data_IF_339666404955
#
_entry.id   IF_339666404955
#
_cell.length_a   1.000
_cell.length_b   1.000
_cell.length_c   1.000
_cell.angle_alpha   90.00
_cell.angle_beta   90.00
_cell.angle_gamma   90.00
#
_symmetry.space_group_name_H-M   'P 1'
#
loop_
_entity.id
_entity.type
_entity.pdbx_description
1 polymer ?
#
# COMPACT_ATOMS: atom_id res chain seq x y z
N UNK A 1 6.16 -17.64 -6.77
CA UNK A 1 5.52 -16.94 -5.46
C UNK A 1 4.91 -15.96 -5.80
N UNK A 2 3.35 -15.74 -5.15
CA UNK A 2 2.49 -14.69 -4.89
C UNK A 2 2.13 -13.98 -3.66
N UNK A 3 2.23 -12.83 -3.57
CA UNK A 3 2.32 -12.07 -1.94
C UNK A 3 1.70 -10.86 -2.19
N UNK A 4 0.64 -10.50 -1.25
CA UNK A 4 0.12 -9.21 -1.04
C UNK A 4 0.52 -8.21 -0.43
N UNK A 5 0.91 -7.07 -1.12
CA UNK A 5 1.22 -6.25 -0.31
C UNK A 5 0.63 -4.71 -0.47
N UNK A 6 0.86 -4.03 0.54
CA UNK A 6 0.09 -2.50 0.48
C UNK A 6 1.10 -1.57 1.09
N UNK A 7 0.25 -0.01 0.86
CA UNK A 7 0.81 1.34 1.72
C UNK A 7 0.43 1.24 2.71
N UNK A 8 1.49 2.15 3.88
CA UNK A 8 0.88 2.67 5.08
C UNK A 8 0.01 3.37 5.72
N UNK A 9 -1.60 2.59 4.73
CA UNK A 9 -2.81 3.29 5.10
C UNK A 9 -2.99 2.98 6.33
N UNK A 10 -3.21 1.72 6.92
CA UNK A 10 -3.73 1.33 8.26
C UNK A 10 -2.88 1.22 9.81
N UNK A 11 -3.45 1.30 10.47
CA UNK A 11 -2.64 1.40 11.69
C UNK A 11 -2.42 -0.11 11.71
N UNK A 12 -1.33 -0.33 12.30
CA UNK A 12 -0.47 -2.17 12.96
C UNK A 12 -0.79 -2.26 14.05
N UNK A 13 -2.18 -2.54 14.63
CA UNK A 13 -2.93 -3.13 15.82
C UNK A 13 -2.07 -4.51 16.29
N UNK A 14 -1.74 -5.45 15.35
CA UNK A 14 -1.59 -6.58 15.66
C UNK A 14 0.12 -6.62 15.44
N UNK A 15 0.74 -5.89 15.77
CA UNK A 15 2.34 -5.45 16.66
C UNK A 15 2.26 -5.25 18.05
N UNK A 16 0.83 -5.28 18.89
CA UNK A 16 0.71 -5.09 19.81
C UNK A 16 -0.03 -6.20 20.70
N UNK A 17 -0.93 -6.55 19.59
CA UNK A 17 -2.08 -7.74 19.68
C UNK A 17 -2.06 -8.27 18.44
N UNK A 18 -1.55 -9.88 18.87
CA UNK A 18 -1.66 -11.02 17.82
C UNK A 18 -3.02 -11.42 17.19
N UNK A 19 -3.77 -10.98 17.98
CA UNK A 19 -5.37 -11.12 17.43
C UNK A 19 -5.77 -10.41 16.33
N UNK A 20 -5.30 -9.41 16.74
CA UNK A 20 -6.18 -7.90 15.85
C UNK A 20 -5.85 -7.93 14.44
N UNK A 21 -6.88 -7.55 13.84
CA UNK A 21 -6.82 -7.80 12.39
C UNK A 21 -6.10 -5.99 11.99
N UNK A 22 -5.60 -5.54 11.48
CA UNK A 22 -5.03 -4.12 10.87
C UNK A 22 -5.34 -3.44 9.64
N UNK A 23 -6.10 -4.31 8.78
CA UNK A 23 -6.48 -3.89 7.76
C UNK A 23 -8.17 -4.76 7.17
N UNK A 24 -8.84 -3.34 7.37
CA UNK A 24 -10.43 -4.12 6.86
C UNK A 24 -11.40 -3.84 5.52
N UNK A 25 -11.21 -4.42 4.52
CA UNK A 25 -11.56 -3.96 2.99
C UNK A 25 -12.78 -4.88 2.79
N UNK A 26 -13.70 -4.21 2.39
CA UNK A 26 -15.03 -4.96 1.68
C UNK A 26 -15.62 -6.46 2.56
N UNK A 27 -15.19 -6.30 3.55
CA UNK A 27 -15.68 -7.57 5.05
C UNK A 27 -14.22 -8.41 4.72
N UNK A 28 -13.02 -8.80 4.18
CA UNK A 28 -12.01 -9.50 4.41
C UNK A 28 -11.26 -8.42 5.25
N UNK A 29 -11.08 -9.65 6.31
CA UNK A 29 -9.75 -8.83 7.20
C UNK A 29 -8.99 -9.36 7.34
N UNK A 30 -7.27 -8.62 7.31
CA UNK A 30 -5.92 -9.00 6.97
C UNK A 30 -4.84 -8.42 7.89
N UNK A 31 -3.89 -9.06 8.32
CA UNK A 31 -3.12 -8.63 9.30
C UNK A 31 -1.68 -8.37 8.67
N UNK A 32 -0.86 -7.33 9.06
CA UNK A 32 0.40 -6.71 7.95
C UNK A 32 1.59 -8.27 9.14
N UNK A 33 2.78 -7.89 8.22
CA UNK A 33 3.01 -8.93 8.15
C UNK A 33 3.88 -9.41 9.93
N UNK A 34 3.99 -10.31 10.31
CA UNK A 34 4.49 -10.52 11.81
C UNK A 34 6.08 -10.31 11.71
N UNK A 35 7.40 -10.52 10.88
CA UNK A 35 8.26 -10.10 10.79
C UNK A 35 8.73 -9.27 9.71
N UNK A 36 9.63 -8.21 10.58
CA UNK A 36 10.26 -7.36 9.52
C UNK A 36 11.33 -8.03 8.18
N UNK A 37 12.30 -8.93 9.24
CA UNK A 37 13.39 -9.63 7.87
C UNK A 37 13.02 -11.19 7.76
N UNK A 38 12.93 -10.88 6.07
CA UNK A 38 12.59 -11.97 5.67
C UNK A 38 11.60 -13.06 5.66
N UNK A 39 10.45 -12.25 5.90
CA UNK A 39 8.62 -12.16 5.88
C UNK A 39 8.33 -12.93 4.71
N UNK A 40 8.87 -12.80 3.82
CA UNK A 40 8.45 -13.19 2.47
C UNK A 40 8.57 -14.88 2.25
N UNK A 41 9.97 -15.56 3.18
CA UNK A 41 10.22 -17.08 3.35
C UNK A 41 9.26 -17.30 4.21
N UNK A 42 8.54 -16.48 5.23
CA UNK A 42 8.14 -16.80 6.45
C UNK A 42 6.64 -17.92 6.01
N UNK A 43 6.39 -18.66 6.67
CA UNK A 43 5.10 -19.62 6.50
C UNK A 43 3.85 -18.71 6.34
N UNK A 44 4.02 -17.79 7.54
CA UNK A 44 2.56 -17.25 7.64
C UNK A 44 2.34 -16.02 6.48
N UNK A 45 3.39 -15.52 5.64
CA UNK A 45 3.43 -14.77 4.49
C UNK A 45 2.31 -14.81 3.31
N UNK A 46 1.56 -15.83 3.74
CA UNK A 46 0.78 -16.49 2.37
C UNK A 46 -0.64 -15.60 3.41
N UNK A 47 -0.83 -15.38 4.58
CA UNK A 47 -1.94 -14.65 4.69
C UNK A 47 -1.90 -13.65 5.69
N UNK A 48 -0.73 -13.15 4.74
CA UNK A 48 -0.20 -11.61 5.41
C UNK A 48 -0.21 -10.37 4.59
N UNK A 49 0.04 -9.61 5.18
CA UNK A 49 0.23 -8.07 3.62
C UNK A 49 1.61 -7.72 4.14
N UNK A 50 2.26 -7.76 3.24
CA UNK A 50 3.90 -7.04 3.24
C UNK A 50 3.66 -5.11 3.07
N UNK A 51 4.82 -4.88 3.86
CA UNK A 51 4.67 -3.68 3.47
C UNK A 51 6.25 -3.06 2.94
N UNK A 52 6.12 -2.07 2.33
CA UNK A 52 7.49 -1.78 1.34
C UNK A 52 8.67 -2.05 1.89
N UNK A 53 8.47 -1.78 3.34
CA UNK A 53 9.90 -2.54 4.09
C UNK A 53 10.67 -3.62 4.05
N UNK A 54 9.55 -4.75 3.90
CA UNK A 54 9.54 -5.92 3.92
C UNK A 54 9.69 -6.61 2.17
N UNK A 55 9.43 -5.95 1.44
CA UNK A 55 8.93 -6.11 0.13
C UNK A 55 10.51 -5.64 -0.76
N UNK A 56 11.16 -4.81 0.04
CA UNK A 56 12.13 -4.31 -0.89
C UNK A 56 13.25 -4.98 -1.13
N UNK A 57 13.66 -5.31 -2.34
CA UNK A 57 14.70 -6.23 -2.45
C UNK A 57 14.53 -7.89 -3.10
N UNK A 58 13.13 -7.71 -2.92
CA UNK A 58 12.87 -9.56 -3.36
C UNK A 58 11.81 -8.82 -5.15
N UNK A 59 12.04 -9.92 -5.67
CA UNK A 59 10.96 -10.17 -7.09
C UNK A 59 10.05 -11.65 -6.69
N UNK A 60 8.77 -10.64 -6.74
CA UNK A 60 7.58 -11.87 -6.68
C UNK A 60 7.19 -12.26 -8.12
N UNK A 61 6.97 -13.83 -8.17
CA UNK A 61 6.53 -13.81 -9.84
C UNK A 61 4.92 -12.94 -9.97
N UNK A 62 4.01 -13.11 -8.93
CA UNK A 62 2.94 -12.16 -8.93
C UNK A 62 3.27 -11.28 -7.65
N UNK A 63 1.85 -10.23 -8.06
CA UNK A 63 2.16 -8.82 -6.60
C UNK A 63 0.78 -8.81 -6.86
N UNK A 64 0.15 -9.10 -5.45
CA UNK A 64 -1.09 -8.31 -5.33
C UNK A 64 -1.19 -6.83 -4.51
N UNK A 65 -1.12 -5.97 -4.85
CA UNK A 65 -1.47 -4.25 -4.77
C UNK A 65 -2.62 -3.76 -4.22
N UNK A 66 -2.24 -4.00 -2.97
CA UNK A 66 -3.90 -2.69 -1.80
C UNK A 66 -3.53 -1.35 -2.21
N UNK A 67 -3.59 -0.76 -2.89
CA UNK A 67 -3.74 0.80 -2.64
C UNK A 67 -4.97 1.28 -1.61
N UNK A 68 -4.25 1.81 -0.64
CA UNK A 68 -5.13 2.00 0.35
C UNK A 68 -6.21 3.64 0.20
N UNK A 69 -6.51 3.96 1.38
CA UNK A 69 -7.32 5.00 1.45
C UNK A 69 -6.72 6.63 1.80
N UNK A 70 -5.18 6.08 1.53
CA UNK A 70 -4.56 7.40 1.98
C UNK A 70 -4.12 7.97 0.07
N UNK A 71 -4.26 7.41 -0.68
CA UNK A 71 -4.56 8.04 -1.99
C UNK A 71 -6.10 7.99 -2.97
N UNK A 72 -6.09 8.74 -3.49
CA UNK A 72 -7.48 8.91 -4.32
C UNK A 72 -6.97 9.82 -5.42
N UNK A 73 -8.10 10.01 -6.24
CA UNK A 73 -8.54 10.52 -7.47
C UNK A 73 -9.69 11.41 -7.64
N UNK A 74 -9.09 13.05 -7.82
CA UNK A 74 -10.15 14.06 -7.78
C UNK A 74 -10.88 14.23 -9.33
N UNK A 75 -11.92 13.39 -9.80
CA UNK A 75 -12.44 13.54 -11.07
C UNK A 75 -12.32 15.06 -11.89
N UNK A 76 -12.60 15.94 -11.09
CA UNK A 76 -13.00 17.14 -11.38
C UNK A 76 -11.52 18.28 -11.66
N UNK A 77 -10.71 17.90 -10.68
CA UNK A 77 -8.91 18.34 -10.97
C UNK A 77 -8.69 17.49 -11.54
N UNK A 78 -8.61 16.32 -12.39
CA UNK A 78 -7.80 15.18 -13.17
C UNK A 78 -6.46 14.47 -12.21
N UNK A 79 -6.66 15.14 -10.61
CA UNK A 79 -5.53 14.72 -10.41
C UNK A 79 -5.25 13.28 -9.29
N UNK A 80 -4.48 13.50 -8.92
CA UNK A 80 -4.52 12.31 -7.47
C UNK A 80 -3.91 12.88 -6.47
N UNK A 81 -4.83 12.43 -5.56
CA UNK A 81 -4.77 13.09 -4.27
C UNK A 81 -4.40 12.24 -2.96
N UNK A 82 -4.05 13.26 -1.91
CA UNK A 82 -3.79 12.50 -0.59
C UNK A 82 -4.58 12.63 0.44
N UNK A 83 -5.15 11.54 0.90
CA UNK A 83 -5.63 11.64 2.35
C UNK A 83 -4.47 11.56 3.50
N UNK A 84 -3.85 12.69 3.73
CA UNK A 84 -3.28 12.66 5.05
C UNK A 84 -3.39 11.78 6.21
N UNK A 85 -4.48 12.17 6.40
CA UNK A 85 -5.40 11.84 7.98
C UNK A 85 -5.17 9.59 7.95
N UNK A 86 -5.07 9.68 7.01
CA UNK A 86 -4.95 7.96 6.17
C UNK A 86 -3.70 7.51 6.03
N UNK A 87 -2.59 8.25 6.16
CA UNK A 87 -1.24 7.69 5.83
C UNK A 87 -0.68 7.59 7.06
N UNK A 88 -0.15 6.44 7.57
CA UNK A 88 -0.47 6.29 8.66
C UNK A 88 1.11 5.77 9.00
N UNK A 89 1.74 5.58 8.44
CA UNK A 89 3.75 6.46 8.45
C UNK A 89 4.34 7.28 8.66
N UNK A 90 4.50 7.30 10.34
CA UNK A 90 4.88 8.71 11.29
C UNK A 90 6.14 8.52 10.65
N UNK A 91 7.11 8.28 10.28
CA UNK A 91 8.17 8.59 9.76
C UNK A 91 8.20 9.66 8.25
N UNK A 92 7.39 9.12 7.21
CA UNK A 92 7.04 9.48 6.20
C UNK A 92 6.32 10.93 6.25
N UNK A 93 5.68 11.37 7.37
CA UNK A 93 5.28 12.35 7.93
C UNK A 93 5.65 13.50 8.64
N UNK A 94 6.97 12.87 9.78
CA UNK A 94 7.90 14.22 9.80
C UNK A 94 8.52 15.22 9.23
N UNK A 95 7.85 16.52 9.45
CA UNK A 95 8.69 18.00 9.15
C UNK A 95 10.15 17.58 8.89
N UNK A 96 11.33 17.85 8.34
CA UNK A 96 12.43 17.91 8.64
C UNK A 96 12.83 19.58 9.22
N UNK A 97 12.85 19.09 10.65
CA UNK A 97 13.36 19.93 11.57
C UNK A 97 14.19 20.84 11.29
N UNK A 98 15.48 19.62 11.10
CA UNK A 98 16.52 20.71 10.88
C UNK A 98 17.02 21.17 9.68
N UNK A 99 16.11 20.81 8.58
CA UNK A 99 16.08 22.09 7.49
C UNK A 99 14.49 22.38 7.70
N UNK A 100 14.07 23.13 8.43
CA UNK A 100 13.05 24.00 8.96
C UNK A 100 11.66 23.88 7.99
N UNK A 101 12.07 22.51 7.02
CA UNK A 101 10.64 22.02 6.06
C UNK A 101 9.81 21.00 6.57
N UNK A 102 8.29 21.43 6.17
CA UNK A 102 7.39 21.55 6.99
C UNK A 102 6.75 20.42 5.48
N UNK A 103 6.51 19.50 5.83
CA UNK A 103 5.87 18.38 5.16
C UNK A 103 4.93 18.28 4.48
N UNK A 104 4.39 18.98 3.46
CA UNK A 104 3.31 19.32 2.59
C UNK A 104 2.80 18.55 1.50
N UNK A 105 0.95 18.75 1.16
CA UNK A 105 0.59 17.44 1.31
C UNK A 105 1.28 17.30 -0.24
N UNK A 106 1.60 18.10 -1.20
CA UNK A 106 2.48 17.50 -2.28
C UNK A 106 3.73 16.96 -2.14
N UNK A 107 4.17 17.11 -1.14
CA UNK A 107 5.28 16.03 -0.36
C UNK A 107 4.53 14.58 -0.11
N UNK A 108 4.29 14.71 0.51
CA UNK A 108 3.27 13.30 0.78
C UNK A 108 2.89 12.58 -0.12
N UNK A 109 1.80 13.30 -1.70
CA UNK A 109 1.56 12.46 -2.80
C UNK A 109 2.57 12.15 -3.69
N UNK A 110 4.08 13.18 -3.68
CA UNK A 110 5.01 12.30 -3.77
C UNK A 110 5.75 11.15 -3.27
N UNK A 111 5.55 10.99 -1.63
CA UNK A 111 6.20 10.34 -1.16
C UNK A 111 5.33 9.07 -1.50
N UNK A 112 4.37 8.86 -1.16
CA UNK A 112 2.98 7.96 -1.48
C UNK A 112 2.85 7.53 -2.63
N UNK A 113 3.25 7.76 -3.70
CA UNK A 113 3.02 7.65 -5.30
C UNK A 113 4.26 7.38 -5.55
N UNK A 114 5.67 7.43 -4.91
CA UNK A 114 7.04 6.52 -4.82
C UNK A 114 6.72 5.06 -3.63
N UNK A 115 5.89 4.87 -3.00
CA UNK A 115 5.60 4.01 -2.70
C UNK A 115 5.15 3.36 -3.26
N UNK A 116 3.77 3.40 -3.42
CA UNK A 116 2.89 2.47 -4.73
C UNK A 116 3.76 1.82 -5.94
N UNK A 117 4.41 2.98 -6.74
CA UNK A 117 4.96 2.58 -7.98
C UNK A 117 6.12 1.96 -7.12
N UNK A 118 6.51 1.75 -6.21
CA UNK A 118 7.53 0.57 -6.00
C UNK A 118 6.97 -0.38 -5.85
N UNK A 119 5.65 -1.08 -5.21
CA UNK A 119 5.10 -2.00 -4.75
C UNK A 119 4.09 -2.86 -6.28
N UNK A 120 4.05 -1.66 -7.22
CA UNK A 120 3.47 -2.58 -8.29
C UNK A 120 4.49 -2.72 -9.27
N UNK A 121 5.60 -2.86 -9.17
CA UNK A 121 6.71 -3.16 -9.46
C UNK A 121 7.48 -4.28 -9.58
N UNK A 122 7.18 -5.04 -8.38
CA UNK A 122 7.65 -6.11 -7.84
C UNK A 122 7.30 -6.98 -8.29
N UNK A 123 6.26 -7.01 -8.95
CA UNK A 123 5.35 -8.71 -9.33
C UNK A 123 6.44 -9.22 -11.12
N UNK A 124 6.94 -9.84 -11.38
CA UNK A 124 7.70 -9.64 -12.69
C UNK A 124 7.00 -10.87 -14.04
N UNK A 125 5.50 -11.30 -13.38
CA UNK A 125 5.08 -11.94 -14.42
C UNK A 125 3.67 -11.42 -14.20
N UNK A 126 3.38 -10.55 -13.33
CA UNK A 126 2.02 -9.97 -13.13
C UNK A 126 1.96 -9.15 -11.91
N UNK A 127 1.44 -8.33 -11.87
CA UNK A 127 0.73 -7.21 -10.68
C UNK A 127 -0.69 -7.24 -10.87
N UNK A 128 -1.21 -7.85 -9.65
CA UNK A 128 -2.96 -7.16 -9.26
C UNK A 128 -3.46 -6.12 -8.75
N UNK A 129 -3.79 -5.27 -8.84
CA UNK A 129 -3.87 -4.03 -8.32
C UNK A 129 -5.59 -4.20 -7.98
N UNK A 130 -5.72 -3.40 -6.32
CA UNK A 130 -7.33 -3.15 -5.88
C UNK A 130 -6.77 -1.43 -5.28
N UNK A 131 -7.53 -0.68 -5.71
CA UNK A 131 -7.86 0.77 -5.08
C UNK A 131 -9.23 0.76 -3.95
N UNK A 132 -8.82 1.47 -2.73
CA UNK A 132 -9.51 1.36 -1.90
C UNK A 132 -10.83 2.55 -2.40
N UNK A 133 -10.22 3.57 -2.77
CA UNK A 133 -10.90 4.91 -3.52
C UNK A 133 -11.75 4.13 -4.60
N UNK A 134 -12.43 4.59 -4.80
CA UNK A 134 -13.59 4.18 -6.34
C UNK A 134 -13.31 4.88 -7.45
N UNK A 135 -13.22 6.49 -7.00
CA UNK A 135 -12.85 6.97 -8.41
C UNK A 135 -11.51 6.49 -8.79
N UNK A 136 -10.14 6.56 -8.23
CA UNK A 136 -8.69 6.23 -8.47
C UNK A 136 -9.05 5.22 -9.14
N UNK A 137 -9.88 3.94 -8.57
CA UNK A 137 -10.25 2.27 -9.01
C UNK A 137 -11.01 2.74 -10.62
N UNK A 138 -11.32 3.34 -10.94
CA UNK A 138 -12.03 3.67 -12.13
C UNK A 138 -11.13 4.49 -13.05
N UNK A 139 -10.36 5.41 -12.79
CA UNK A 139 -9.10 6.01 -13.17
C UNK A 139 -8.18 4.89 -13.80
N UNK A 140 -7.61 3.90 -12.90
CA UNK A 140 -6.65 2.58 -13.18
C UNK A 140 -7.43 1.57 -13.88
N UNK A 141 -8.64 1.39 -13.69
CA UNK A 141 -8.93 0.73 -15.25
C UNK A 141 -9.43 0.93 -16.59
N UNK A 142 -8.61 2.54 -16.38
CA UNK A 142 -8.43 2.94 -18.02
C UNK A 142 -7.10 2.20 -18.62
N UNK A 143 -6.26 2.49 -17.49
CA UNK A 143 -4.67 1.38 -18.00
C UNK A 143 -4.46 0.27 -17.77
N UNK A 144 -5.25 -0.38 -16.85
CA UNK A 144 -5.24 -1.54 -16.35
C UNK A 144 -5.99 -2.65 -16.88
N UNK A 145 -5.66 -3.67 -17.69
CA UNK A 145 -7.12 -4.76 -17.99
C UNK A 145 -7.53 -5.18 -16.75
N UNK A 146 -9.20 -5.13 -16.74
CA UNK A 146 -9.81 -5.50 -15.88
C UNK A 146 -9.47 -6.92 -15.81
N UNK A 147 -9.57 -8.04 -13.87
CA UNK A 147 -9.63 -9.22 -14.39
C UNK A 147 -10.79 -10.13 -15.02
N UNK A 148 -10.84 -11.01 -16.01
CA UNK A 148 -11.50 -11.30 -16.40
C UNK A 148 -11.38 -12.81 -15.20
N UNK A 149 -13.13 -12.60 -14.51
CA UNK A 149 -13.32 -13.71 -13.66
C UNK A 149 -12.88 -14.80 -14.77
N UNK A 150 -12.76 -16.35 -13.73
CA UNK A 150 -12.28 -17.51 -14.57
C UNK A 150 -13.48 -18.08 -14.60
#
# INVERSE_FOLDING_TARGET
>A
MARVVAGHAWEWRSRKDPQAYDIEIDGVALRWNSTDTDWINSKNSVEEVGSIHTVQGYDLNYAGVVIGPDLGFDPDAGELVVHRADYKDKVGKRNNRMRQQITTDQDLLRYISNIYSVLLTRGMRGTYVYACDPDLRRWLSQFIPGAVAP
#
